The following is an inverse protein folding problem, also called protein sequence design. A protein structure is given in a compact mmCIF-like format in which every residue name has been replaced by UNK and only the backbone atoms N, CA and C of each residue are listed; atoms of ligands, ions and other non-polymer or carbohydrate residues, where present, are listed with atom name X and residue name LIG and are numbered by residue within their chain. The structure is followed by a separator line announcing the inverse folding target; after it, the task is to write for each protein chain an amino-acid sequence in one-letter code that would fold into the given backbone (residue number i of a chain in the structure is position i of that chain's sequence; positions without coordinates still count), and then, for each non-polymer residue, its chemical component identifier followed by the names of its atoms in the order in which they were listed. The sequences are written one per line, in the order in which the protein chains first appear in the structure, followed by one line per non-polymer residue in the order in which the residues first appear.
data_IF_675215619009
#
_entry.id   IF_675215619009
#
_cell.length_a   1.000
_cell.length_b   1.000
_cell.length_c   1.000
_cell.angle_alpha   90.00
_cell.angle_beta   90.00
_cell.angle_gamma   90.00
#
_symmetry.space_group_name_H-M   'P 1'
#
loop_
_entity.id
_entity.type
_entity.pdbx_description
1 polymer ?
#
# COMPACT_ATOMS: atom_id res chain seq x y z
N UNK A 1 -3.26 13.11 -8.62
CA UNK A 1 -4.50 12.26 -7.73
C UNK A 1 -2.99 11.31 -7.10
N UNK A 2 -3.09 11.13 -6.15
CA UNK A 2 -2.26 9.87 -5.80
C UNK A 2 -3.28 8.74 -5.56
N UNK A 3 -2.71 7.15 -6.09
CA UNK A 3 -3.12 6.72 -6.06
C UNK A 3 -2.97 4.68 -5.94
N UNK A 4 -3.66 3.80 -5.99
CA UNK A 4 -2.38 2.50 -5.65
C UNK A 4 -1.59 2.22 -6.45
N UNK A 5 -1.58 2.74 -7.26
CA UNK A 5 0.17 2.77 -8.36
C UNK A 5 0.81 3.77 -8.28
N UNK A 6 0.76 4.93 -7.39
CA UNK A 6 1.77 5.56 -7.18
C UNK A 6 2.22 5.24 -6.06
N UNK A 7 1.20 4.04 -5.25
CA UNK A 7 1.86 3.80 -3.53
C UNK A 7 2.78 2.52 -3.66
N UNK A 8 2.32 1.81 -4.90
CA UNK A 8 2.72 0.50 -5.24
C UNK A 8 4.30 0.87 -5.80
N UNK A 9 4.64 1.92 -6.70
CA UNK A 9 5.58 2.70 -7.34
C UNK A 9 6.62 2.71 -6.08
N UNK A 10 6.19 3.88 -5.20
CA UNK A 10 7.14 4.29 -4.24
C UNK A 10 7.25 3.24 -3.51
N UNK A 11 6.50 2.19 -3.16
CA UNK A 11 6.94 0.58 -1.60
C UNK A 11 7.81 0.08 -2.92
N UNK A 12 7.83 0.01 -4.06
CA UNK A 12 8.83 -1.28 -4.85
C UNK A 12 8.04 -2.58 -4.39
N UNK A 13 6.55 -2.53 -4.70
CA UNK A 13 6.02 -3.64 -4.66
C UNK A 13 5.15 -3.34 -5.86
N UNK A 14 4.36 -4.39 -5.67
CA UNK A 14 3.24 -4.54 -7.09
C UNK A 14 1.90 -4.32 -6.57
N UNK A 15 1.45 -3.63 -7.65
CA UNK A 15 0.21 -2.72 -7.41
C UNK A 15 -1.31 -4.23 -6.50
N UNK A 16 -1.01 -5.63 -7.18
CA UNK A 16 -1.49 -6.30 -6.32
C UNK A 16 -1.17 -6.36 -4.72
N UNK A 17 0.34 -6.09 -4.31
CA UNK A 17 0.38 -5.90 -3.18
C UNK A 17 -0.18 -5.23 -2.38
N UNK A 18 0.13 -3.93 -2.92
CA UNK A 18 -1.24 -2.84 -2.39
C UNK A 18 -2.47 -3.11 -1.90
N UNK A 19 -3.13 -3.71 -2.84
CA UNK A 19 -4.27 -4.11 -3.01
C UNK A 19 -4.86 -4.91 -1.90
N UNK A 20 -3.53 -5.97 -1.41
CA UNK A 20 -4.39 -6.76 -0.20
C UNK A 20 -3.60 -6.53 0.44
N UNK A 21 -2.71 -5.13 1.12
CA UNK A 21 -2.43 -4.39 2.12
C UNK A 21 -3.48 -3.41 2.44
N UNK A 22 -4.09 -3.01 1.58
CA UNK A 22 -4.83 -2.31 1.74
C UNK A 22 -6.53 -2.43 1.91
N UNK A 23 -6.87 -3.56 1.59
CA UNK A 23 -7.82 -4.94 2.02
C UNK A 23 -7.67 -5.58 3.29
N UNK A 24 -7.09 -5.73 3.57
CA UNK A 24 -6.17 -6.33 4.24
C UNK A 24 -6.71 -8.18 3.80
N UNK A 25 -6.63 -8.85 2.75
CA UNK A 25 -7.04 -10.37 2.48
C UNK A 25 -5.77 -10.47 2.26
N UNK A 26 -5.74 -11.60 2.27
CA UNK A 26 -4.22 -12.32 2.16
C UNK A 26 -3.37 -12.28 2.71
N UNK A 27 -2.02 -13.05 2.82
CA UNK A 27 -1.12 -13.04 3.73
C UNK A 27 0.07 -11.59 3.02
N UNK A 28 0.30 -11.37 4.04
CA UNK A 28 1.46 -10.11 3.16
C UNK A 28 2.57 -10.31 4.59
N UNK A 29 3.78 -10.65 4.15
CA UNK A 29 4.96 -10.50 5.46
C UNK A 29 4.66 -9.04 5.80
N UNK A 30 5.26 -8.80 7.22
CA UNK A 30 5.23 -7.37 7.95
C UNK A 30 6.13 -6.71 7.02
N UNK A 31 7.01 -7.24 6.50
CA UNK A 31 7.73 -6.03 5.93
C UNK A 31 6.97 -5.31 5.00
N UNK A 32 6.58 -6.22 3.65
CA UNK A 32 5.95 -5.73 2.57
C UNK A 32 4.85 -4.78 2.86
N UNK A 33 4.49 -5.20 4.19
CA UNK A 33 2.82 -4.21 4.68
C UNK A 33 3.79 -3.00 5.52
N UNK A 34 5.17 -3.27 5.95
CA UNK A 34 5.49 -1.73 6.11
C UNK A 34 6.12 -0.84 5.42
N UNK A 35 6.82 -1.19 4.35
CA UNK A 35 6.63 -0.66 3.13
C UNK A 35 5.69 -0.15 2.24
N UNK A 36 4.37 -0.28 2.17
CA UNK A 36 3.51 -0.27 1.45
C UNK A 36 3.02 1.33 2.80
N UNK A 37 2.69 0.50 3.95
CA UNK A 37 2.24 2.17 4.70
C UNK A 37 3.29 2.99 5.14
N UNK A 38 4.08 2.54 4.98
CA UNK A 38 5.62 3.90 4.60
C UNK A 38 5.19 4.95 3.38
N UNK A 39 5.02 4.23 2.27
CA UNK A 39 4.48 4.57 0.97
C UNK A 39 3.41 5.43 0.93
N UNK A 40 2.61 5.11 1.86
CA UNK A 40 1.02 5.91 1.79
C UNK A 40 0.61 6.77 2.35
N UNK A 41 2.34 7.33 3.85
CA UNK A 41 2.44 8.31 4.56
C UNK A 41 2.71 9.30 3.59
N UNK A 42 4.07 8.84 2.98
CA UNK A 42 5.21 9.83 2.41
C UNK A 42 3.86 10.02 1.01
N UNK A 43 3.12 9.49 0.53
CA UNK A 43 1.92 10.76 -1.21
C UNK A 43 0.53 10.63 -0.14
N UNK A 44 0.57 10.81 1.73
CA UNK A 44 0.00 11.28 2.30
C UNK A 44 -1.58 10.33 1.26
N UNK A 45 -1.54 9.43 1.13
CA UNK A 45 -2.48 8.45 0.36
C UNK A 45 -3.70 7.95 1.69
N UNK A 46 -4.43 8.36 1.90
CA UNK A 46 -5.77 7.94 2.73
C UNK A 46 -6.70 6.57 2.66
N UNK A 47 -6.58 5.71 3.02
CA UNK A 47 -7.30 4.57 3.05
C UNK A 47 -8.96 5.11 3.47
N UNK A 48 -9.63 5.44 2.65
CA UNK A 48 -11.30 5.52 3.40
C UNK A 48 -11.73 4.03 4.21
N UNK A 49 -11.04 4.13 5.02
CA UNK A 49 -11.47 2.62 5.35
C UNK A 49 -12.36 2.69 7.17
N UNK A 50 -13.63 2.69 7.19
CA UNK A 50 -13.90 2.73 8.69
C UNK A 50 -14.48 1.56 9.10
#
# INVERSE_FOLDING_TARGET
MVGMRDVAKKAGVSLSTVSLVVNGNGYVSNDMRDRVRKAMQALNYVTKNV
#
